data_IF_568110230366
#
_entry.id   IF_568110230366
#
_cell.length_a   1.000
_cell.length_b   1.000
_cell.length_c   1.000
_cell.angle_alpha   90.00
_cell.angle_beta   90.00
_cell.angle_gamma   90.00
#
_symmetry.space_group_name_H-M   'P 1'
#
loop_
_entity.id
_entity.type
_entity.pdbx_description
1 polymer ?
#
# COMPACT_ATOMS: atom_id res chain seq x y z
N UNK A 1 -0.53 18.26 9.84
CA UNK A 1 -1.05 17.75 8.54
C UNK A 1 -2.16 15.82 8.82
N UNK A 2 -1.12 15.17 9.29
CA UNK A 2 -1.21 13.71 10.05
C UNK A 2 -1.78 13.54 11.50
N UNK A 3 -1.10 14.46 12.39
CA UNK A 3 -1.47 14.71 13.75
C UNK A 3 -3.28 15.18 13.85
N UNK A 4 -3.15 16.37 13.28
CA UNK A 4 -4.77 17.08 12.89
C UNK A 4 -5.73 16.25 13.17
N UNK A 5 -5.49 15.14 11.94
CA UNK A 5 -6.65 14.52 11.70
C UNK A 5 -6.40 12.94 12.23
N UNK A 6 -5.33 12.61 12.71
CA UNK A 6 -5.57 11.76 13.81
C UNK A 6 -5.83 12.02 15.11
N UNK A 7 -5.55 13.33 15.65
CA UNK A 7 -6.50 13.70 17.00
C UNK A 7 -8.20 14.04 16.64
N UNK A 8 -8.44 14.41 15.38
CA UNK A 8 -9.82 14.37 15.04
C UNK A 8 -10.41 13.22 15.08
N UNK A 9 -10.23 11.94 14.49
CA UNK A 9 -10.55 10.83 14.16
C UNK A 9 -9.95 10.32 16.02
N UNK A 10 -9.93 10.20 16.55
CA UNK A 10 -9.16 9.57 17.78
C UNK A 10 -10.23 10.66 18.95
N UNK A 11 -10.93 11.41 18.87
CA UNK A 11 -11.70 11.94 19.83
C UNK A 11 -13.21 11.42 19.90
N UNK A 12 -13.44 11.68 18.11
CA UNK A 12 -14.40 11.34 17.89
C UNK A 12 -15.04 9.78 17.78
N UNK A 13 -14.02 8.91 17.48
CA UNK A 13 -13.77 7.35 17.83
C UNK A 13 -14.02 6.93 19.18
N UNK A 14 -13.52 7.26 19.95
CA UNK A 14 -13.56 7.36 21.12
C UNK A 14 -15.24 7.48 21.86
N UNK A 15 -15.43 8.57 21.38
CA UNK A 15 -17.15 8.84 21.97
C UNK A 15 -17.97 8.34 21.33
N UNK A 16 -17.51 8.21 19.93
CA UNK A 16 -18.74 6.81 19.19
C UNK A 16 -18.78 5.22 20.17
N UNK A 17 -17.45 4.71 20.28
CA UNK A 17 -17.77 3.64 20.70
C UNK A 17 -17.79 3.74 22.20
N UNK A 18 -18.01 4.52 22.88
CA UNK A 18 -18.36 4.50 24.09
C UNK A 18 -20.13 4.96 24.22
N UNK A 19 -21.06 5.43 23.08
CA UNK A 19 -21.89 5.64 22.97
C UNK A 19 -22.74 4.18 22.06
N UNK A 20 -22.10 3.77 21.28
CA UNK A 20 -22.94 2.68 20.17
C UNK A 20 -22.19 1.19 20.43
N UNK A 21 -20.86 1.38 20.95
CA UNK A 21 -20.00 0.10 20.86
C UNK A 21 -19.36 -0.34 19.97
N UNK A 22 -18.13 -0.83 20.26
CA UNK A 22 -16.90 -1.13 19.49
C UNK A 22 -17.67 -1.86 18.05
N UNK A 23 -18.10 -2.88 17.81
CA UNK A 23 -19.24 -3.83 17.11
C UNK A 23 -19.67 -2.45 15.45
N UNK A 24 -20.73 -1.57 16.60
CA UNK A 24 -20.84 -1.03 15.61
C UNK A 24 -20.05 0.35 15.13
N UNK A 25 -19.28 0.78 15.94
CA UNK A 25 -18.58 1.84 15.69
C UNK A 25 -17.66 1.18 14.47
N UNK A 26 -17.34 0.06 14.40
CA UNK A 26 -16.61 -0.83 13.11
C UNK A 26 -16.11 0.28 12.02
N UNK A 27 -17.41 0.58 11.25
CA UNK A 27 -17.32 1.92 9.69
C UNK A 27 -16.59 2.82 10.17
N UNK A 28 -16.68 3.56 11.45
CA UNK A 28 -16.33 4.59 11.53
C UNK A 28 -14.47 4.81 11.87
N UNK A 29 -14.47 3.51 12.62
CA UNK A 29 -12.60 2.77 12.56
C UNK A 29 -12.34 2.87 11.56
N UNK A 30 -12.90 2.26 10.20
CA UNK A 30 -12.02 2.01 8.77
C UNK A 30 -11.75 3.16 8.72
N UNK A 31 -13.02 4.03 8.66
CA UNK A 31 -12.75 5.86 8.09
C UNK A 31 -11.34 6.23 8.56
N UNK A 32 -11.46 6.40 9.64
CA UNK A 32 -10.51 7.16 10.24
C UNK A 32 -9.04 6.66 9.67
N UNK A 33 -8.47 4.85 10.01
CA UNK A 33 -7.69 4.67 9.52
C UNK A 33 -7.09 4.10 8.07
N UNK A 34 -8.65 4.39 7.23
CA UNK A 34 -8.71 4.79 5.81
C UNK A 34 -7.82 6.38 5.67
N UNK A 35 -8.26 7.22 6.10
CA UNK A 35 -8.09 8.27 6.04
C UNK A 35 -6.51 8.94 6.43
N UNK A 36 -5.98 8.23 7.61
CA UNK A 36 -4.54 8.04 8.09
C UNK A 36 -3.83 7.42 6.84
N UNK A 37 -4.33 6.33 6.39
CA UNK A 37 -3.14 5.86 5.57
C UNK A 37 -3.29 6.47 4.16
N UNK A 38 -4.19 7.41 3.44
CA UNK A 38 -3.70 7.83 2.61
C UNK A 38 -3.13 9.29 3.25
N UNK A 39 -3.03 9.75 4.12
CA UNK A 39 -2.17 10.79 4.76
C UNK A 39 -0.61 10.41 4.40
N UNK A 40 -0.96 9.13 4.98
CA UNK A 40 0.55 8.59 4.75
C UNK A 40 1.23 8.61 3.70
N UNK A 41 0.33 8.49 2.62
CA UNK A 41 1.05 8.04 1.31
C UNK A 41 0.68 9.54 0.60
N UNK A 42 0.11 10.21 0.41
CA UNK A 42 0.08 11.67 -0.05
C UNK A 42 -0.80 11.99 0.51
N UNK A 43 -0.92 13.40 1.75
CA UNK A 43 -1.62 14.46 1.73
C UNK A 43 -3.21 14.79 0.66
N UNK A 44 -2.78 15.02 -0.85
CA UNK A 44 -2.92 15.07 -1.78
C UNK A 44 -4.10 13.41 -2.46
N UNK A 45 -4.33 12.75 -1.61
CA UNK A 45 -4.99 11.69 -1.82
C UNK A 45 -6.92 12.49 -0.69
N UNK A 46 -6.27 13.60 0.08
CA UNK A 46 -7.70 13.93 0.63
C UNK A 46 -8.49 15.32 -0.40
N UNK A 47 -9.20 15.23 -0.72
CA UNK A 47 -10.37 15.85 -1.41
C UNK A 47 -10.61 17.32 -0.63
N UNK A 48 -10.55 17.14 0.92
CA UNK A 48 -11.37 18.17 1.97
C UNK A 48 -10.93 19.07 2.13
N UNK A 49 -9.82 18.97 2.22
CA UNK A 49 -9.18 20.26 2.47
C UNK A 49 -8.13 20.61 1.32
N UNK A 50 -8.15 22.13 0.62
CA UNK A 50 -7.02 22.14 0.01
C UNK A 50 -5.34 22.54 0.82
N UNK A 51 -5.14 21.18 0.09
CA UNK A 51 -3.89 20.53 0.43
C UNK A 51 -2.56 21.60 0.49
N UNK A 52 -2.67 22.02 1.47
CA UNK A 52 -1.24 23.31 1.34
C UNK A 52 0.15 22.24 1.67
N UNK A 53 0.30 21.40 1.66
CA UNK A 53 1.52 20.14 1.41
C UNK A 53 1.19 19.71 -0.54
N UNK A 54 1.59 20.08 -1.61
CA UNK A 54 1.97 19.31 -2.44
C UNK A 54 2.80 18.07 -2.81
N UNK A 55 2.97 17.70 -1.76
CA UNK A 55 4.68 16.86 -1.89
C UNK A 55 4.36 15.61 -1.13
N UNK A 56 4.41 14.65 -1.41
CA UNK A 56 4.51 13.02 -0.89
C UNK A 56 5.89 12.43 -0.20
N UNK A 57 5.68 12.45 0.76
CA UNK A 57 7.43 12.04 0.95
C UNK A 57 8.05 10.20 0.16
N UNK A 58 6.60 9.50 0.57
CA UNK A 58 6.97 8.36 -0.22
C UNK A 58 6.95 8.29 -1.51
N UNK A 59 6.47 9.61 -2.41
CA UNK A 59 6.63 9.47 -4.02
C UNK A 59 8.08 9.93 -3.67
N UNK A 60 8.62 11.15 -3.33
CA UNK A 60 10.35 11.58 -3.32
C UNK A 60 11.14 10.65 -2.97
N UNK A 61 10.62 9.46 -2.04
CA UNK A 61 11.30 8.15 -1.61
C UNK A 61 11.88 7.21 -2.26
N UNK A 62 10.61 7.12 -2.96
CA UNK A 62 10.58 5.46 -4.51
C UNK A 62 11.21 6.57 -4.99
N UNK A 63 10.70 7.84 -5.87
CA UNK A 63 11.71 8.65 -7.02
C UNK A 63 13.60 8.18 -6.60
N UNK A 64 13.87 8.48 -5.76
CA UNK A 64 15.30 8.71 -4.65
C UNK A 64 15.88 7.18 -4.99
N UNK A 65 15.12 6.13 -4.68
CA UNK A 65 15.61 4.93 -4.62
C UNK A 65 15.47 4.09 -6.44
N UNK A 66 14.58 4.71 -7.28
CA UNK A 66 14.24 4.02 -8.40
C UNK A 66 15.62 5.19 -9.07
N UNK A 67 16.04 6.35 -9.09
CA UNK A 67 17.32 6.56 -9.41
C UNK A 67 18.61 6.49 -8.93
N UNK A 68 18.79 5.92 -7.62
CA UNK A 68 20.33 5.61 -6.76
C UNK A 68 20.20 4.29 -6.49
N UNK A 69 19.29 3.35 -6.95
CA UNK A 69 19.81 2.10 -6.27
C UNK A 69 18.95 1.24 -7.40
N UNK A 70 18.40 1.33 -8.45
CA UNK A 70 18.47 0.61 -9.17
C UNK A 70 18.76 0.43 -10.22
N UNK A 71 19.41 0.95 -10.99
CA UNK A 71 20.28 0.67 -12.03
C UNK A 71 19.50 0.46 -13.20
N UNK A 72 20.33 -0.89 -13.80
CA UNK A 72 19.33 -1.72 -14.90
C UNK A 72 18.08 -2.54 -14.31
N UNK A 73 17.46 -2.65 -13.00
CA UNK A 73 16.92 -3.98 -12.51
C UNK A 73 15.44 -3.20 -12.48
N UNK A 74 14.81 -4.44 -13.24
CA UNK A 74 13.24 -3.99 -13.27
C UNK A 74 12.55 -4.15 -11.50
N UNK A 75 11.36 -3.39 -11.56
CA UNK A 75 10.94 -3.33 -10.81
C UNK A 75 9.16 -3.24 -10.54
N UNK A 76 9.04 -3.60 -9.29
CA UNK A 76 6.92 -3.78 -9.05
C UNK A 76 6.94 -2.59 -8.52
N UNK A 77 6.05 -1.57 -8.40
CA UNK A 77 5.48 -1.03 -7.50
C UNK A 77 4.05 -1.16 -7.19
N UNK A 78 3.63 -1.85 -5.63
CA UNK A 78 1.93 -2.10 -5.40
C UNK A 78 1.57 -0.93 -4.38
N UNK A 79 0.30 -0.96 -4.85
CA UNK A 79 -0.15 0.22 -3.77
C UNK A 79 -2.15 0.06 -3.79
N UNK A 80 -2.39 -0.25 -2.54
CA UNK A 80 -3.89 -0.43 -2.53
C UNK A 80 -4.41 0.52 -3.24
N UNK A 81 -3.90 2.04 -3.06
CA UNK A 81 -4.73 3.31 -3.87
C UNK A 81 -4.43 3.36 -5.35
N UNK A 82 -5.65 3.14 -5.80
CA UNK A 82 -5.26 3.82 -7.43
C UNK A 82 -4.83 5.04 -7.68
N UNK A 83 -5.40 6.31 -6.48
CA UNK A 83 -5.19 7.25 -6.75
C UNK A 83 -3.54 7.37 -6.39
N UNK A 84 -3.29 6.96 -5.72
CA UNK A 84 -1.69 6.94 -5.66
C UNK A 84 -0.72 6.11 -6.54
N UNK A 85 -1.23 4.92 -7.10
CA UNK A 85 -0.66 4.84 -7.86
C UNK A 85 -1.08 6.06 -9.59
N UNK A 86 -1.52 6.50 -9.77
CA UNK A 86 -1.60 7.74 -10.85
C UNK A 86 -0.59 9.26 -9.85
N UNK A 87 -0.52 9.14 -9.08
CA UNK A 87 0.44 10.06 -8.43
C UNK A 87 1.64 9.68 -8.91
N UNK A 88 1.85 8.64 -8.29
CA UNK A 88 3.04 7.90 -8.99
C UNK A 88 3.56 8.03 -10.57
N UNK A 89 2.56 7.67 -11.08
CA UNK A 89 2.63 7.73 -12.72
C UNK A 89 2.79 9.25 -13.14
N UNK A 90 2.41 10.13 -12.43
CA UNK A 90 2.56 11.66 -12.89
C UNK A 90 4.00 11.92 -12.62
N UNK A 91 4.59 11.66 -10.97
CA UNK A 91 5.99 11.68 -10.87
C UNK A 91 7.06 11.03 -11.73
N UNK A 92 6.44 9.93 -12.06
CA UNK A 92 7.64 8.81 -13.08
C UNK A 92 7.29 9.71 -14.49
N UNK A 93 6.50 10.71 -15.19
CA UNK A 93 6.20 11.11 -16.05
C UNK A 93 6.87 12.38 -16.55
N UNK A 94 6.92 12.85 -15.42
CA UNK A 94 7.86 14.23 -14.89
C UNK A 94 9.31 13.61 -14.98
N UNK A 95 9.92 12.99 -14.77
CA UNK A 95 11.20 12.46 -14.94
C UNK A 95 11.33 12.03 -16.16
N UNK A 96 10.35 11.85 -16.89
CA UNK A 96 10.69 10.73 -18.34
C UNK A 96 10.74 9.05 -18.17
N UNK A 97 10.22 8.85 -17.12
CA UNK A 97 10.53 7.54 -16.82
C UNK A 97 9.39 6.39 -17.61
N UNK A 98 9.93 5.37 -18.24
CA UNK A 98 8.89 4.54 -18.66
C UNK A 98 8.46 3.09 -17.53
N UNK A 99 6.80 3.17 -17.38
CA UNK A 99 6.70 2.37 -16.90
C UNK A 99 5.13 1.63 -17.44
N UNK A 100 4.70 0.16 -17.05
CA UNK A 100 3.43 -0.56 -17.33
C UNK A 100 2.89 0.29 -16.12
N UNK A 101 1.23 -0.17 -16.17
CA UNK A 101 -0.06 0.11 -14.95
C UNK A 101 -0.41 -0.84 -15.46
N UNK A 102 -1.17 -1.40 -14.23
CA UNK A 102 -2.40 -2.01 -14.02
C UNK A 102 -2.71 -2.04 -12.98
N UNK A 103 -4.28 -1.77 -13.30
CA UNK A 103 -5.63 -2.48 -12.59
C UNK A 103 -6.60 -2.96 -11.95
N UNK A 104 -7.37 -3.35 -11.18
CA UNK A 104 -8.90 -3.97 -11.15
C UNK A 104 -9.81 -3.76 -12.63
N UNK A 105 -9.66 -2.44 -12.91
CA UNK A 105 -10.17 -2.17 -14.21
C UNK A 105 -9.63 -2.50 -15.27
N UNK A 106 -8.54 -2.79 -15.43
CA UNK A 106 -7.55 -2.97 -16.93
C UNK A 106 -8.26 -4.24 -17.46
N UNK A 107 -8.94 -4.28 -18.56
CA UNK A 107 -9.15 -5.85 -19.10
C UNK A 107 -8.28 -6.49 -19.79
N UNK A 108 -8.79 -7.81 -19.86
CA UNK A 108 -7.71 -9.11 -19.47
C UNK A 108 -6.91 -8.92 -20.68
N UNK A 109 -7.13 -8.38 -22.10
CA UNK A 109 -6.13 -8.09 -23.40
C UNK A 109 -5.18 -7.12 -23.06
N UNK A 110 -5.34 -5.96 -22.65
CA UNK A 110 -4.50 -4.87 -21.98
C UNK A 110 -3.38 -4.99 -21.30
N UNK A 111 -3.89 -6.12 -19.51
CA UNK A 111 -3.48 -7.10 -18.67
C UNK A 111 -2.02 -7.94 -19.51
N UNK A 112 -2.46 -8.26 -20.73
CA UNK A 112 -1.86 -9.22 -20.80
C UNK A 112 -0.06 -8.82 -21.68
N UNK A 113 -1.05 -7.86 -22.46
CA UNK A 113 0.15 -6.69 -23.42
C UNK A 113 1.14 -6.02 -22.49
N UNK A 114 0.39 -5.32 -21.27
CA UNK A 114 1.04 -5.00 -20.05
C UNK A 114 2.13 -5.83 -19.61
N UNK A 115 1.95 -7.33 -19.42
CA UNK A 115 3.04 -8.28 -18.71
C UNK A 115 4.24 -8.26 -19.58
N UNK A 116 3.32 -8.19 -20.58
CA UNK A 116 4.33 -9.19 -21.98
C UNK A 116 5.48 -7.89 -22.33
N UNK A 117 5.07 -6.70 -22.10
CA UNK A 117 5.77 -5.19 -22.48
C UNK A 117 6.70 -5.64 -21.12
N UNK A 118 6.37 -5.72 -19.88
CA UNK A 118 7.24 -5.56 -18.58
C UNK A 118 8.03 -6.52 -18.49
N UNK A 119 8.08 -7.29 -19.10
CA UNK A 119 9.18 -8.88 -19.30
C UNK A 119 10.20 -8.47 -20.39
N UNK A 120 9.54 -8.11 -21.64
CA UNK A 120 10.40 -8.06 -22.60
C UNK A 120 11.03 -7.18 -23.22
N UNK A 121 10.12 -5.61 -23.13
CA UNK A 121 10.89 -4.65 -23.46
C UNK A 121 11.85 -3.95 -21.86
N UNK A 122 13.37 -4.05 -22.57
CA UNK A 122 13.73 -3.64 -21.67
C UNK A 122 14.28 -2.00 -21.36
N UNK A 123 12.99 -1.02 -21.90
CA UNK A 123 13.29 0.78 -21.99
C UNK A 123 12.19 0.41 -20.25
N UNK A 124 11.53 -0.39 -20.13
CA UNK A 124 10.45 -0.33 -19.23
C UNK A 124 11.03 -1.20 -17.92
N UNK A 125 11.05 -0.25 -17.07
CA UNK A 125 11.71 -0.62 -15.71
C UNK A 125 10.80 -1.22 -14.69
N UNK A 126 9.68 -0.02 -14.64
CA UNK A 126 8.68 0.26 -13.35
C UNK A 126 7.26 -0.72 -13.86
N UNK A 127 6.76 -1.60 -13.25
CA UNK A 127 5.41 -1.53 -13.30
C UNK A 127 4.39 -1.21 -12.05
N UNK A 128 3.38 -0.18 -12.45
CA UNK A 128 2.25 0.15 -11.19
C UNK A 128 1.40 -0.83 -11.42
N UNK A 129 1.22 -1.35 -9.60
CA UNK A 129 0.00 -2.60 -9.96
C UNK A 129 -0.47 -2.41 -8.80
N UNK A 130 -2.08 -2.41 -8.53
CA UNK A 130 -2.74 -2.02 -7.61
C UNK A 130 -2.80 -3.59 -6.87
N UNK A 131 -2.52 -3.34 -5.65
CA UNK A 131 -2.36 -4.88 -4.68
C UNK A 131 -3.76 -5.50 -4.67
N UNK A 132 -5.43 -5.12 -5.02
CA UNK A 132 -6.75 -5.67 -5.58
C UNK A 132 -6.32 -6.46 -6.87
N UNK A 133 -5.29 -5.87 -7.80
CA UNK A 133 -5.36 -6.72 -9.37
C UNK A 133 -3.99 -7.64 -9.19
N UNK A 134 -3.18 -7.67 -8.48
CA UNK A 134 -1.83 -8.30 -8.14
C UNK A 134 -2.75 -9.98 -7.74
N UNK A 135 -4.15 -10.05 -7.33
CA UNK A 135 -4.53 -11.37 -7.13
C UNK A 135 -4.55 -11.99 -7.78
N UNK A 136 -4.51 -11.72 -9.17
CA UNK A 136 -4.66 -12.30 -10.43
C UNK A 136 -3.49 -12.79 -11.01
N UNK A 137 -3.54 -14.02 -11.39
CA UNK A 137 -2.11 -15.10 -11.61
C UNK A 137 -1.23 -14.53 -13.00
N UNK A 138 -0.88 -13.38 -12.08
CA UNK A 138 0.41 -12.63 -13.31
C UNK A 138 1.70 -13.12 -12.97
N UNK A 139 2.67 -13.38 -13.79
CA UNK A 139 3.91 -14.37 -13.81
C UNK A 139 4.85 -13.06 -14.18
N UNK A 140 5.49 -12.51 -13.34
CA UNK A 140 6.27 -10.88 -13.72
C UNK A 140 7.93 -11.21 -13.25
N UNK A 141 8.36 -12.37 -13.83
CA UNK A 141 9.85 -13.12 -13.69
C UNK A 141 11.16 -11.49 -13.89
N UNK A 142 10.66 -11.06 -14.61
CA UNK A 142 11.87 -9.85 -15.03
C UNK A 142 11.94 -8.66 -14.18
N UNK A 143 11.03 -8.89 -12.68
CA UNK A 143 11.58 -7.91 -11.41
C UNK A 143 12.31 -8.46 -10.45
N UNK A 144 13.48 -7.61 -10.32
CA UNK A 144 14.47 -8.33 -9.11
C UNK A 144 13.67 -7.40 -7.86
N UNK A 145 13.25 -5.99 -7.49
CA UNK A 145 12.44 -5.39 -6.78
C UNK A 145 11.04 -5.51 -6.87
N UNK A 146 10.78 -5.17 -5.23
CA UNK A 146 9.56 -4.99 -5.03
C UNK A 146 9.57 -3.72 -3.90
N UNK A 147 8.50 -2.63 -4.66
CA UNK A 147 8.25 -1.93 -3.89
C UNK A 147 6.61 -2.01 -2.73
N UNK A 148 6.52 -2.31 -1.65
CA UNK A 148 4.95 -1.95 -1.32
C UNK A 148 4.77 -0.56 -0.83
N UNK A 149 4.32 0.30 -1.66
CA UNK A 149 4.26 2.11 -1.07
C UNK A 149 3.83 1.68 0.32
N UNK A 150 1.92 1.47 0.22
CA UNK A 150 1.61 1.32 1.50
C UNK A 150 1.46 -0.37 1.70
N UNK A 151 1.89 -0.54 3.23
CA UNK A 151 1.72 -1.71 3.64
C UNK A 151 -0.23 -2.34 3.98
N UNK A 152 -0.56 -3.04 3.69
CA UNK A 152 -1.70 -3.77 3.51
C UNK A 152 -1.58 -4.50 5.38
N UNK A 153 -3.18 -4.38 6.05
CA UNK A 153 -3.10 -5.29 7.13
C UNK A 153 -3.19 -6.63 7.20
N UNK A 154 -3.18 -7.04 5.76
CA UNK A 154 -3.13 -8.77 5.63
C UNK A 154 -2.12 -8.69 4.67
N UNK A 155 -0.75 -9.68 5.70
CA UNK A 155 0.42 -9.94 5.23
C UNK A 155 0.65 -11.10 4.15
N UNK A 156 -0.53 -11.77 4.42
CA UNK A 156 -0.90 -12.98 3.13
C UNK A 156 -1.03 -12.37 1.65
N UNK A 157 -1.33 -11.80 1.58
CA UNK A 157 -2.08 -10.87 0.44
C UNK A 157 -0.34 -9.88 0.05
N UNK A 158 0.35 -9.56 0.28
CA UNK A 158 1.33 -8.87 0.09
C UNK A 158 2.52 -9.54 -0.09
N UNK A 159 2.60 -11.13 0.59
CA UNK A 159 3.43 -12.20 0.19
C UNK A 159 2.49 -12.83 -1.03
N UNK A 160 1.72 -12.58 -1.47
CA UNK A 160 1.26 -13.24 -2.68
C UNK A 160 1.46 -12.09 -3.79
N UNK A 161 1.77 -11.03 -3.82
CA UNK A 161 2.21 -9.83 -4.37
C UNK A 161 3.78 -10.58 -4.81
N UNK A 162 4.44 -10.43 -3.79
CA UNK A 162 5.66 -10.81 -4.03
C UNK A 162 5.91 -12.36 -4.39
N UNK A 163 5.30 -13.58 -3.77
CA UNK A 163 5.45 -14.43 -4.62
C UNK A 163 5.43 -14.81 -6.12
N UNK A 164 4.10 -13.32 -7.01
CA UNK A 164 4.43 -13.47 -8.45
C UNK A 164 5.58 -12.68 -8.85
N UNK A 165 6.36 -12.05 -8.14
CA UNK A 165 7.79 -11.68 -8.57
C UNK A 165 9.04 -12.96 -8.59
N UNK A 166 8.25 -14.49 -7.84
CA UNK A 166 9.49 -15.38 -7.77
C UNK A 166 8.78 -16.66 -8.40
N UNK A 167 9.73 -16.78 -8.90
CA UNK A 167 9.90 -18.06 -9.57
C UNK A 167 11.26 -19.61 -9.61
N UNK A 168 10.16 -20.44 -9.29
CA UNK A 168 11.56 -21.67 -9.53
C UNK A 168 12.22 -21.69 -9.98
N UNK A 169 13.22 -21.76 -10.31
CA UNK A 169 14.76 -21.79 -11.02
C UNK A 169 15.35 -20.59 -11.27
N UNK A 170 14.96 -19.20 -10.81
CA UNK A 170 15.48 -18.11 -10.87
C UNK A 170 16.29 -17.42 -9.90
N UNK A 171 17.46 -17.64 -10.49
CA UNK A 171 19.04 -17.36 -9.79
C UNK A 171 19.29 -15.93 -8.95
N UNK A 172 18.67 -15.01 -9.57
CA UNK A 172 18.44 -13.30 -8.78
C UNK A 172 17.92 -13.64 -7.33
N UNK A 173 18.18 -12.66 -6.45
CA UNK A 173 17.59 -12.23 -5.42
C UNK A 173 16.60 -11.39 -5.52
N UNK A 174 15.47 -11.84 -4.90
CA UNK A 174 14.06 -10.57 -4.90
C UNK A 174 14.37 -9.95 -3.37
N UNK A 175 14.24 -8.76 -4.07
CA UNK A 175 14.20 -7.77 -2.53
C UNK A 175 13.32 -6.98 -2.88
N UNK A 176 12.48 -7.18 -1.46
CA UNK A 176 11.15 -6.67 -0.95
C UNK A 176 10.98 -5.43 -0.12
N UNK A 177 10.45 -4.33 -0.33
CA UNK A 177 10.62 -3.02 0.55
C UNK A 177 9.35 -2.75 0.90
N UNK A 178 8.90 -2.46 2.10
CA UNK A 178 7.89 -2.03 2.36
C UNK A 178 8.40 -0.61 3.07
N UNK A 179 7.61 0.63 2.16
CA UNK A 179 7.68 2.31 2.86
C UNK A 179 6.51 2.25 3.97
N UNK A 180 7.02 2.57 5.28
CA UNK A 180 6.70 2.51 6.61
C UNK A 180 6.65 4.21 6.81
N UNK A 181 5.52 4.89 6.79
CA UNK A 181 5.73 6.41 7.68
C UNK A 181 6.14 5.75 9.28
N UNK A 182 7.01 6.67 9.46
CA UNK A 182 7.87 6.44 11.39
C UNK A 182 6.49 7.50 12.15
N UNK A 183 6.53 6.91 13.34
CA UNK A 183 5.40 7.88 13.84
C UNK A 183 3.77 7.73 13.60
N UNK A 184 3.48 7.11 12.98
CA UNK A 184 1.87 6.92 11.84
C UNK A 184 1.42 5.58 12.36
N UNK A 185 0.23 5.98 12.01
CA UNK A 185 -0.59 4.38 11.98
C UNK A 185 0.23 2.91 11.11
N UNK A 186 0.83 3.41 10.03
CA UNK A 186 1.13 2.28 9.13
C UNK A 186 2.32 1.49 10.50
N UNK A 187 3.08 2.10 11.14
CA UNK A 187 4.30 1.54 11.94
C UNK A 187 3.54 1.01 13.57
N UNK A 188 2.39 1.98 13.95
CA UNK A 188 1.57 0.74 15.04
C UNK A 188 0.71 -0.19 14.07
N UNK A 189 0.34 -0.48 13.14
CA UNK A 189 -0.48 -1.54 12.47
C UNK A 189 0.37 -2.74 12.38
N UNK A 190 1.92 -2.22 12.21
CA UNK A 190 2.91 -3.52 12.04
C UNK A 190 3.29 -3.67 13.38
N UNK A 191 3.13 -3.04 14.02
CA UNK A 191 3.34 -3.20 15.45
C UNK A 191 2.42 -4.19 15.97
N UNK A 192 1.34 -3.91 15.65
CA UNK A 192 0.08 -4.33 16.20
C UNK A 192 -0.40 -5.86 15.74
N UNK A 193 0.12 -6.16 14.12
CA UNK A 193 0.24 -7.35 13.59
C UNK A 193 1.62 -8.19 14.50
N UNK A 194 2.53 -7.61 14.77
CA UNK A 194 3.58 -8.12 15.51
C UNK A 194 3.16 -8.79 16.41
N UNK A 195 2.37 -8.41 17.74
CA UNK A 195 1.97 -8.54 18.45
C UNK A 195 0.84 -9.60 18.71
N UNK A 196 0.02 -9.22 17.58
CA UNK A 196 -0.99 -10.55 17.42
C UNK A 196 -0.46 -11.61 16.50
N UNK A 197 0.75 -11.71 15.76
CA UNK A 197 0.87 -12.69 15.46
C UNK A 197 0.56 -14.17 15.17
N UNK A 198 -0.20 -14.80 16.70
CA UNK A 198 -0.39 -15.45 17.26
C UNK A 198 -2.45 -16.16 16.74
N UNK A 199 -2.28 -14.92 16.58
CA UNK A 199 -4.08 -14.94 16.47
C UNK A 199 -4.14 -14.21 14.67
N UNK A 200 -3.20 -13.70 13.77
CA UNK A 200 -3.31 -13.67 12.49
C UNK A 200 -3.34 -14.56 11.33
N UNK A 201 -2.77 -15.78 11.72
CA UNK A 201 -2.51 -16.94 10.82
C UNK A 201 -3.90 -17.24 11.03
N UNK A 202 -5.39 -16.85 11.16
CA UNK A 202 -6.42 -17.12 10.74
C UNK A 202 -6.68 -15.99 9.31
N UNK A 203 -6.86 -16.99 7.92
CA UNK A 203 -7.50 -16.33 6.40
C UNK A 203 -8.19 -15.21 6.92
N UNK A 204 -8.01 -13.85 7.10
CA UNK A 204 -8.82 -12.87 6.50
C UNK A 204 -8.43 -12.57 5.77
N UNK A 205 -9.16 -12.86 4.83
CA UNK A 205 -9.14 -12.27 3.30
C UNK A 205 -10.02 -11.02 3.11
N UNK A 206 -10.24 -10.33 4.25
CA UNK A 206 -11.04 -9.15 4.23
C UNK A 206 -10.89 -7.98 5.61
N UNK A 207 -10.80 -6.75 4.94
CA UNK A 207 -11.18 -5.48 6.12
C UNK A 207 -11.71 -5.40 6.87
N UNK A 208 -12.81 -6.09 6.42
CA UNK A 208 -13.61 -6.41 8.11
C UNK A 208 -13.26 -7.45 9.02
N UNK A 209 -12.70 -8.31 8.38
CA UNK A 209 -12.39 -9.21 9.48
C UNK A 209 -11.15 -8.96 10.61
N UNK A 210 -10.39 -8.52 10.60
CA UNK A 210 -9.06 -7.36 11.35
C UNK A 210 -9.75 -6.37 12.27
N UNK A 211 -10.74 -5.56 12.03
CA UNK A 211 -11.14 -4.71 12.23
C UNK A 211 -12.25 -5.10 13.86
N UNK A 212 -12.77 -6.40 13.32
CA UNK A 212 -13.54 -7.08 14.37
C UNK A 212 -12.88 -7.95 15.12
N UNK A 213 -11.52 -8.25 15.22
CA UNK A 213 -10.48 -8.78 16.40
C UNK A 213 -10.00 -7.87 17.38
N UNK A 214 -10.24 -6.05 16.96
CA UNK A 214 -9.58 -4.91 17.74
C UNK A 214 -10.54 -4.91 18.75
N UNK A 215 -9.80 -4.53 20.14
CA UNK A 215 -10.27 -4.00 20.98
C UNK A 215 -10.52 -2.37 21.06
N UNK A 216 -10.88 -2.27 22.00
CA UNK A 216 -10.87 -0.57 22.71
C UNK A 216 -9.85 -0.43 22.48
N UNK A 217 -8.94 -1.28 23.20
CA UNK A 217 -7.37 -0.76 23.45
C UNK A 217 -6.49 -0.85 22.54
N UNK A 218 -6.99 -1.65 21.29
CA UNK A 218 -6.09 -1.71 20.15
C UNK A 218 -6.55 -0.46 19.22
N UNK A 219 -7.89 -0.11 19.04
CA UNK A 219 -8.14 1.05 18.51
C UNK A 219 -7.41 2.19 19.12
N UNK A 220 -7.66 2.02 20.39
CA UNK A 220 -7.29 3.56 20.97
C UNK A 220 -5.28 3.66 21.05
N UNK A 221 -4.78 2.51 20.61
CA UNK A 221 -3.17 2.54 20.61
C UNK A 221 -2.94 3.04 18.90
N UNK A 222 -3.77 2.38 18.39
CA UNK A 222 -3.77 2.87 16.94
C UNK A 222 -3.64 4.28 16.46
N UNK A 223 -4.65 4.68 17.14
CA UNK A 223 -4.91 6.68 17.34
C UNK A 223 -3.91 7.39 18.24
N UNK A 224 -3.18 6.75 18.90
CA UNK A 224 -2.64 7.18 19.73
C UNK A 224 -1.35 8.11 19.47
#
# INVERSE_FOLDING_TARGET
>A
VYDEYKNYYRNRLMDKIDEIGLAKASLYVLEGLLRLRQICDSPLLIKDKEALISTSVKIDELLREIKENTGSHKMLVFSQFTEMLHLIADALNQEGITYCYLDGSTPAEKRLAAVDRFQNDESVKLFLISLKAGGVGLNLTAADYVYIVDPWWNPAAEQQAIDRTHRIGQKNKIFAYKMICKDTVEEKILQLQARKKQLANDLVTEDAGFIKKLSREDVAFLFS
#
